data_IF_918221563544
#
_entry.id   IF_918221563544
#
_cell.length_a   1.000
_cell.length_b   1.000
_cell.length_c   1.000
_cell.angle_alpha   90.00
_cell.angle_beta   90.00
_cell.angle_gamma   90.00
#
_symmetry.space_group_name_H-M   'P 1'
#
loop_
_entity.id
_entity.type
_entity.pdbx_description
1 polymer ?
#
# COMPACT_ATOMS: atom_id res chain seq x y z
N UNK A 1 -22.15 14.56 -2.16
CA UNK A 1 -20.34 14.67 -2.15
C UNK A 1 -20.09 15.71 -1.52
N UNK A 2 -19.07 15.44 -1.20
CA UNK A 2 -18.43 17.01 -0.57
C UNK A 2 -16.52 16.73 -1.43
N UNK A 3 -16.46 17.30 -2.18
CA UNK A 3 -14.94 17.86 -2.46
C UNK A 3 -14.27 17.99 -1.91
N UNK A 4 -12.94 18.08 -1.38
CA UNK A 4 -12.17 19.04 -0.35
C UNK A 4 -11.24 18.62 -1.10
N UNK A 5 -10.28 20.01 -0.79
CA UNK A 5 -8.63 19.64 -1.73
C UNK A 5 -7.80 19.19 -0.47
N UNK A 6 -7.14 18.24 -0.61
CA UNK A 6 -6.34 17.71 -0.06
C UNK A 6 -5.14 17.51 -0.19
N UNK A 7 -4.01 17.92 0.30
CA UNK A 7 -2.25 17.21 0.47
C UNK A 7 -2.11 16.53 1.21
N UNK A 8 -2.23 14.61 1.27
CA UNK A 8 -2.34 13.86 2.13
C UNK A 8 -0.81 13.77 3.03
N UNK A 9 0.14 14.90 2.68
CA UNK A 9 1.24 15.12 2.81
C UNK A 9 1.16 16.03 4.38
N UNK A 10 0.12 16.89 4.55
CA UNK A 10 -0.34 17.99 5.42
C UNK A 10 -1.17 17.84 5.94
N UNK A 11 -0.58 17.33 7.89
CA UNK A 11 -1.30 17.11 8.87
C UNK A 11 -2.59 18.44 9.13
N UNK A 12 -2.10 19.53 9.07
CA UNK A 12 -3.61 20.58 8.90
C UNK A 12 -4.57 19.99 7.68
N UNK A 13 -4.36 20.02 6.93
CA UNK A 13 -5.57 19.45 5.43
C UNK A 13 -5.68 18.45 5.88
N UNK A 14 -5.36 17.37 6.23
CA UNK A 14 -5.95 16.32 7.05
C UNK A 14 -6.87 15.92 7.78
N UNK A 15 -6.07 17.21 9.30
CA UNK A 15 -7.14 17.27 10.11
C UNK A 15 -8.47 18.28 9.80
N UNK A 16 -8.75 19.08 8.80
CA UNK A 16 -9.75 19.70 8.64
C UNK A 16 -10.51 19.05 7.34
N UNK A 17 -10.05 18.02 6.94
CA UNK A 17 -10.71 17.28 6.12
C UNK A 17 -11.90 16.43 6.72
N UNK A 18 -11.26 15.78 8.03
CA UNK A 18 -12.09 14.82 9.13
C UNK A 18 -12.97 15.58 9.19
N UNK A 19 -12.38 16.84 9.79
CA UNK A 19 -13.36 17.98 10.57
C UNK A 19 -14.95 18.51 9.77
N UNK A 20 -14.10 18.41 8.60
CA UNK A 20 -15.31 18.81 7.68
C UNK A 20 -16.30 17.53 7.42
N UNK A 21 -15.39 16.60 6.84
CA UNK A 21 -16.76 15.10 6.70
C UNK A 21 -17.61 15.11 7.95
N UNK A 22 -17.02 15.31 8.77
CA UNK A 22 -17.89 14.97 10.41
C UNK A 22 -18.75 16.33 10.73
N UNK A 23 -18.79 17.58 10.26
CA UNK A 23 -19.32 18.85 9.74
C UNK A 23 -20.75 18.68 9.22
N UNK A 24 -20.90 17.75 7.67
CA UNK A 24 -21.43 17.67 6.43
C UNK A 24 -21.94 16.87 6.94
N UNK A 25 -22.04 15.27 7.46
CA UNK A 25 -22.21 14.53 6.98
C UNK A 25 -22.59 13.73 8.68
N UNK A 26 -22.44 14.35 9.44
CA UNK A 26 -22.76 14.21 11.11
C UNK A 26 -22.08 13.04 11.36
N UNK A 27 -21.32 11.97 10.67
CA UNK A 27 -20.49 10.93 11.75
C UNK A 27 -19.27 10.76 9.93
N UNK A 28 -18.06 10.21 10.05
CA UNK A 28 -17.54 8.78 9.33
C UNK A 28 -17.28 7.88 9.66
N UNK A 29 -17.69 7.05 9.13
CA UNK A 29 -17.56 5.47 9.13
C UNK A 29 -16.22 4.80 8.92
N UNK A 30 -15.96 5.54 7.79
CA UNK A 30 -14.53 4.61 6.88
C UNK A 30 -13.62 5.75 6.07
N UNK A 31 -12.38 5.69 6.63
CA UNK A 31 -11.25 6.35 5.85
C UNK A 31 -10.61 5.34 4.98
N UNK A 32 -10.59 5.38 3.64
CA UNK A 32 -9.94 4.93 2.73
C UNK A 32 -8.51 5.66 2.28
N UNK A 33 -7.51 5.09 2.84
CA UNK A 33 -6.37 5.85 1.99
C UNK A 33 -6.11 5.16 1.00
N UNK A 34 -6.47 6.25 -0.23
CA UNK A 34 -5.91 5.49 -1.71
C UNK A 34 -4.63 6.54 -2.33
N UNK A 35 -4.87 7.36 -2.41
CA UNK A 35 -4.09 8.47 -2.71
C UNK A 35 -2.54 8.25 -3.17
N UNK A 36 -1.79 8.06 -4.13
CA UNK A 36 -0.11 7.47 -4.54
C UNK A 36 -0.25 7.55 -5.48
N UNK A 37 0.87 7.51 -5.90
CA UNK A 37 1.63 7.29 -7.08
C UNK A 37 3.27 6.58 -7.13
N UNK A 38 3.95 5.96 -8.95
CA UNK A 38 4.79 5.34 -8.41
C UNK A 38 5.68 5.38 -9.51
N UNK A 39 7.21 6.08 -9.80
CA UNK A 39 7.82 5.83 -10.87
C UNK A 39 8.55 4.63 -11.24
N UNK A 40 9.27 4.52 -12.45
CA UNK A 40 9.74 3.56 -12.79
C UNK A 40 10.98 4.10 -13.11
N UNK A 41 12.23 3.74 -12.79
CA UNK A 41 13.72 4.23 -12.99
C UNK A 41 14.86 3.10 -11.85
N UNK A 42 15.91 2.89 -12.95
CA UNK A 42 17.06 2.22 -11.88
C UNK A 42 16.99 2.94 -10.97
N UNK A 43 18.15 2.22 -9.25
CA UNK A 43 18.02 3.28 -8.45
C UNK A 43 19.00 3.62 -7.90
N UNK A 44 19.84 3.48 -9.12
CA UNK A 44 21.01 4.65 -9.21
C UNK A 44 20.51 5.94 -9.64
N UNK A 45 19.94 6.26 -10.61
CA UNK A 45 19.25 7.03 -11.57
C UNK A 45 18.17 7.69 -10.54
N UNK A 46 17.71 7.25 -9.67
CA UNK A 46 16.84 7.50 -8.41
C UNK A 46 17.11 8.58 -8.25
N UNK A 47 16.54 9.81 -7.81
CA UNK A 47 16.85 11.25 -7.29
C UNK A 47 16.60 11.09 -5.65
N UNK A 48 17.69 11.00 -4.36
CA UNK A 48 16.91 11.14 -2.68
C UNK A 48 15.50 12.06 -2.91
N UNK A 49 15.60 13.10 -3.50
CA UNK A 49 14.64 13.96 -3.51
C UNK A 49 13.15 13.13 -3.79
N UNK A 50 12.91 12.63 -5.36
CA UNK A 50 12.30 11.89 -6.08
C UNK A 50 11.83 10.42 -4.74
N UNK A 51 12.86 9.90 -4.11
CA UNK A 51 12.71 8.73 -3.33
C UNK A 51 12.15 9.82 -2.00
N UNK A 52 12.71 10.54 -1.60
CA UNK A 52 11.36 10.98 -0.62
C UNK A 52 10.06 11.67 -0.61
N UNK A 53 10.22 11.57 -1.83
CA UNK A 53 8.83 12.43 -2.56
C UNK A 53 7.68 11.13 -2.33
N UNK A 54 8.25 10.56 -2.91
CA UNK A 54 7.21 8.85 -3.20
C UNK A 54 6.96 8.49 -1.96
N UNK A 55 8.21 8.35 -0.76
CA UNK A 55 7.50 7.99 1.02
C UNK A 55 6.64 8.68 1.37
N UNK A 56 7.02 9.98 1.06
CA UNK A 56 6.06 11.11 2.01
C UNK A 56 4.67 11.22 0.98
N UNK A 57 4.74 10.82 0.05
CA UNK A 57 3.08 10.75 -0.23
C UNK A 57 2.50 9.35 0.22
N UNK A 58 3.27 8.44 -0.43
CA UNK A 58 2.72 6.93 -0.62
C UNK A 58 2.82 6.43 1.34
N UNK A 59 3.62 6.92 1.83
CA UNK A 59 3.52 6.39 2.98
C UNK A 59 3.25 7.18 4.48
N UNK A 60 3.67 8.17 4.51
CA UNK A 60 3.70 9.33 5.83
C UNK A 60 1.68 9.95 5.40
N UNK A 61 1.65 10.12 3.89
CA UNK A 61 0.41 10.32 3.41
C UNK A 61 -0.70 9.35 4.34
N UNK A 62 -0.70 8.52 4.40
CA UNK A 62 -1.29 7.47 4.98
C UNK A 62 -1.34 7.44 6.64
N UNK A 63 0.17 7.49 7.27
CA UNK A 63 0.03 7.42 8.54
C UNK A 63 -0.54 8.70 9.15
N UNK A 64 -0.74 10.07 8.09
CA UNK A 64 -0.81 11.40 8.63
C UNK A 64 -2.94 11.46 8.72
N UNK A 65 -2.91 10.64 8.12
CA UNK A 65 -4.88 10.71 7.76
C UNK A 65 -5.07 9.63 8.85
N UNK A 66 -4.25 8.50 8.68
CA UNK A 66 -4.74 7.37 9.81
C UNK A 66 -4.48 7.97 11.12
N UNK A 67 -3.97 8.70 11.65
CA UNK A 67 -3.66 9.76 12.80
C UNK A 67 -4.80 10.48 12.92
N UNK A 68 -5.00 11.41 12.05
CA UNK A 68 -6.07 12.25 11.92
C UNK A 68 -7.80 11.35 12.22
N UNK A 69 -7.72 10.42 11.66
CA UNK A 69 -9.01 9.92 12.21
C UNK A 69 -9.42 8.75 13.63
N UNK A 70 -7.96 8.43 14.07
CA UNK A 70 -7.56 7.33 15.20
C UNK A 70 -8.62 8.00 16.41
N UNK A 71 -8.64 9.29 16.59
CA UNK A 71 -9.35 9.94 17.96
C UNK A 71 -10.66 9.41 17.56
N UNK A 72 -11.24 10.19 16.73
CA UNK A 72 -12.45 10.56 16.25
C UNK A 72 -13.31 8.57 16.37
N UNK A 73 -12.67 7.85 16.29
CA UNK A 73 -13.16 6.49 15.97
C UNK A 73 -12.89 5.81 17.00
N UNK A 74 -11.47 6.35 17.76
CA UNK A 74 -11.87 5.86 19.39
C UNK A 74 -12.90 5.82 20.44
N UNK A 75 -13.07 7.15 20.35
CA UNK A 75 -14.35 8.26 21.03
C UNK A 75 -15.84 7.37 20.77
N UNK A 76 -15.82 6.57 19.81
CA UNK A 76 -16.79 6.58 19.28
C UNK A 76 -17.24 4.78 19.37
N UNK A 77 -16.13 4.49 19.53
CA UNK A 77 -15.80 2.73 19.76
C UNK A 77 -16.06 2.02 18.33
N UNK A 78 -16.27 2.69 17.33
CA UNK A 78 -16.11 1.98 16.05
C UNK A 78 -15.37 2.68 15.03
N UNK A 79 -15.08 1.95 13.72
CA UNK A 79 -14.50 2.67 12.80
C UNK A 79 -13.89 1.49 11.90
N UNK A 80 -13.74 1.88 10.57
CA UNK A 80 -13.06 1.00 9.58
C UNK A 80 -11.75 1.96 9.11
N UNK A 81 -10.01 1.71 8.55
CA UNK A 81 -9.75 2.04 8.04
C UNK A 81 -9.40 1.06 7.35
N UNK A 82 -9.35 1.99 5.63
CA UNK A 82 -9.12 0.91 3.99
C UNK A 82 -7.74 1.36 3.55
N UNK A 83 -6.94 0.87 3.92
CA UNK A 83 -5.10 0.88 3.22
C UNK A 83 -5.27 0.43 1.66
N UNK A 84 -5.02 0.94 0.96
CA UNK A 84 -4.91 1.04 -0.38
C UNK A 84 -3.49 0.68 -0.39
N UNK A 85 -2.78 -0.29 -0.24
CA UNK A 85 -1.58 -0.37 -0.88
C UNK A 85 -0.91 -1.27 -2.13
N UNK A 86 -0.37 -2.09 -2.05
CA UNK A 86 -0.30 -2.71 -3.88
C UNK A 86 0.30 -3.90 -3.42
N UNK A 87 0.27 -4.74 -4.41
CA UNK A 87 0.91 -6.08 -4.61
C UNK A 87 2.78 -5.90 -5.26
N UNK A 88 2.80 -4.67 -4.68
CA UNK A 88 4.01 -3.94 -4.66
C UNK A 88 5.12 -3.55 -3.28
N UNK A 89 3.89 -4.02 -2.04
CA UNK A 89 3.78 -3.96 -0.68
C UNK A 89 4.32 -5.48 -0.71
N UNK A 90 3.96 -6.49 -1.05
CA UNK A 90 4.33 -7.91 -0.93
C UNK A 90 5.78 -8.43 -1.74
N UNK A 91 5.79 -7.88 -3.03
CA UNK A 91 6.81 -8.20 -3.66
C UNK A 91 7.39 -6.74 -4.27
N UNK A 92 8.76 -7.48 -4.56
CA UNK A 92 9.77 -6.04 -4.95
C UNK A 92 9.48 -5.96 -6.84
N UNK A 93 8.94 -4.99 -7.06
CA UNK A 93 9.48 -4.90 -8.59
C UNK A 93 9.93 -4.71 -9.04
N UNK A 94 11.23 -4.64 -10.01
CA UNK A 94 12.08 -4.49 -10.70
C UNK A 94 11.69 -3.00 -11.20
N UNK A 95 12.57 -1.92 -10.84
CA UNK A 95 12.40 -0.63 -11.23
C UNK A 95 11.42 0.47 -10.25
N UNK A 96 11.05 -0.07 -9.40
CA UNK A 96 9.75 0.58 -8.47
C UNK A 96 10.46 0.48 -6.77
N UNK A 97 11.97 1.00 -6.43
CA UNK A 97 12.64 1.19 -5.66
C UNK A 97 11.74 1.77 -4.42
N UNK A 98 11.60 2.68 -4.59
CA UNK A 98 10.97 4.25 -3.59
C UNK A 98 9.00 3.64 -3.27
N UNK A 99 8.73 3.26 -4.40
CA UNK A 99 7.17 2.93 -4.23
C UNK A 99 6.70 1.91 -3.39
N UNK A 100 8.40 0.61 -3.82
CA UNK A 100 8.31 -0.98 -3.22
C UNK A 100 8.09 -0.21 -1.80
N UNK A 101 9.09 0.20 -1.13
CA UNK A 101 9.63 0.96 -0.28
C UNK A 101 8.52 1.42 0.65
N UNK A 102 7.99 2.29 0.44
CA UNK A 102 6.70 3.33 1.07
C UNK A 102 5.25 2.00 1.15
N UNK A 103 4.75 1.49 -0.01
CA UNK A 103 4.12 0.18 0.02
C UNK A 103 4.39 -0.96 1.34
N UNK A 104 5.62 -1.11 1.31
CA UNK A 104 6.17 -2.45 2.06
C UNK A 104 5.86 -1.42 3.48
N UNK A 105 6.19 -0.52 4.00
CA UNK A 105 5.82 0.29 5.18
C UNK A 105 4.57 0.51 5.54
N UNK A 106 3.30 0.80 4.77
CA UNK A 106 2.37 0.99 4.47
C UNK A 106 1.44 -0.47 5.52
N UNK A 107 2.33 -1.77 4.79
CA UNK A 107 1.60 -2.96 5.12
C UNK A 107 2.34 -3.04 6.54
N UNK A 108 3.51 -3.23 6.87
CA UNK A 108 4.22 -3.54 8.21
C UNK A 108 3.05 -2.29 9.57
N UNK A 109 3.02 -0.82 8.81
CA UNK A 109 2.47 0.50 9.79
C UNK A 109 1.07 -0.19 10.06
N UNK A 110 0.54 -0.75 8.78
CA UNK A 110 -0.92 -1.20 8.93
C UNK A 110 -1.29 -2.59 9.85
N UNK A 111 -0.12 -3.50 9.66
CA UNK A 111 -0.56 -4.29 10.67
C UNK A 111 0.03 -4.56 12.16
N UNK A 112 0.68 -3.58 12.53
CA UNK A 112 0.91 -3.19 13.55
C UNK A 112 0.07 -2.20 14.31
N UNK A 113 -0.88 -1.16 13.59
CA UNK A 113 -2.00 -0.60 13.41
C UNK A 113 -3.25 -0.95 14.30
N UNK A 114 -3.62 -2.46 13.18
CA UNK A 114 -5.08 -3.61 13.05
C UNK A 114 -4.77 -3.67 14.79
N UNK A 115 -3.66 -4.66 15.27
CA UNK A 115 -3.45 -4.88 16.58
C UNK A 115 -3.55 -3.60 17.90
N UNK A 116 -3.60 -2.89 17.80
CA UNK A 116 -3.50 -1.73 18.96
C UNK A 116 -4.59 -1.42 19.07
N UNK A 117 -5.19 -0.93 17.25
CA UNK A 117 -6.72 -0.43 17.45
C UNK A 117 -8.05 -1.19 17.49
N UNK A 118 -7.98 -2.68 17.35
CA UNK A 118 -8.78 -3.64 17.39
C UNK A 118 -9.94 -3.68 19.10
N UNK A 119 -9.33 -3.57 19.99
CA UNK A 119 -9.88 -3.22 21.42
C UNK A 119 -10.29 -2.21 21.62
N UNK A 120 -10.34 -1.15 20.58
CA UNK A 120 -11.22 0.53 20.63
C UNK A 120 -12.39 0.17 20.07
N UNK A 121 -12.33 -1.06 18.72
CA UNK A 121 -14.07 -1.50 18.50
C UNK A 121 -13.21 -1.40 16.48
N UNK A 122 -11.73 -0.70 16.75
CA UNK A 122 -11.92 0.10 15.02
C UNK A 122 -10.82 -1.31 14.31
N UNK A 123 -11.13 -1.26 12.79
CA UNK A 123 -11.14 -2.09 11.74
C UNK A 123 -9.93 -1.69 11.09
N UNK A 124 -9.40 -2.33 10.77
CA UNK A 124 -8.13 -1.86 9.45
C UNK A 124 -7.85 -3.36 8.33
N UNK A 125 -8.24 -2.78 7.42
CA UNK A 125 -7.78 -3.62 6.34
C UNK A 125 -7.04 -2.72 5.09
N UNK A 126 -6.10 -4.27 4.92
CA UNK A 126 -4.92 -3.75 3.38
C UNK A 126 -5.73 -4.30 2.52
N UNK A 127 -5.46 -3.29 1.33
CA UNK A 127 -6.11 -3.87 -0.29
C UNK A 127 -5.11 -3.81 -0.63
N UNK A 128 -4.83 -5.16 -1.34
CA UNK A 128 -3.32 -5.14 -2.25
C UNK A 128 -3.67 -5.11 -3.77
N UNK A 129 -3.95 -4.38 -4.36
CA UNK A 129 -4.15 -4.15 -5.79
C UNK A 129 -2.94 -4.81 -6.75
N UNK A 130 -3.74 -5.18 -8.02
CA UNK A 130 -2.71 -5.94 -8.94
C UNK A 130 -2.95 -4.77 -10.42
N UNK A 131 -2.69 -4.50 -11.26
CA UNK A 131 -2.87 -3.73 -12.66
C UNK A 131 -4.45 -3.24 -12.53
N UNK A 132 -4.68 -2.63 -12.16
CA UNK A 132 -5.87 -1.42 -12.58
C UNK A 132 -5.89 -0.57 -14.04
N UNK A 133 -7.20 -0.62 -14.57
CA UNK A 133 -6.67 0.56 -15.77
C UNK A 133 -7.19 2.15 -15.10
N UNK A 134 -6.36 2.62 -15.18
CA UNK A 134 -6.91 3.69 -14.09
C UNK A 134 -5.34 5.00 -14.53
N UNK A 135 -4.83 5.98 -14.40
CA UNK A 135 -4.10 7.14 -14.60
C UNK A 135 -2.85 6.77 -13.74
N UNK A 136 -2.31 6.07 -13.16
CA UNK A 136 -1.42 5.54 -12.39
C UNK A 136 -0.31 4.91 -12.83
N UNK A 137 -0.67 4.35 -13.96
CA UNK A 137 0.15 3.71 -15.46
C UNK A 137 0.28 4.46 -16.60
N UNK A 138 -0.31 5.98 -16.05
CA UNK A 138 -0.23 6.77 -17.57
C UNK A 138 0.47 7.81 -16.63
N UNK A 139 -0.39 9.18 -17.05
CA UNK A 139 0.34 10.28 -16.87
C UNK A 139 0.75 10.57 -15.26
N UNK A 140 0.45 9.56 -14.40
CA UNK A 140 1.07 10.14 -13.10
C UNK A 140 2.21 9.02 -12.52
N UNK A 141 2.42 8.61 -13.62
CA UNK A 141 4.13 8.04 -14.00
C UNK A 141 5.12 8.31 -14.36
N UNK A 142 6.12 8.58 -14.06
CA UNK A 142 7.76 8.65 -14.94
C UNK A 142 7.92 7.42 -15.29
N UNK A 143 8.53 7.13 -16.76
CA UNK A 143 9.07 6.17 -17.14
C UNK A 143 10.68 5.80 -17.52
N UNK A 144 11.58 5.66 -16.68
CA UNK A 144 12.44 5.77 -17.10
C UNK A 144 13.37 4.93 -17.06
N UNK A 145 13.99 4.29 -18.61
CA UNK A 145 14.43 3.30 -18.97
C UNK A 145 15.94 2.88 -18.26
N UNK A 146 16.44 4.52 -17.85
CA UNK A 146 17.79 4.02 -17.23
C UNK A 146 19.11 3.68 -18.65
N UNK A 147 20.58 3.58 -18.02
CA UNK A 147 21.80 3.57 -19.04
C UNK A 147 21.54 2.36 -19.41
N UNK A 148 22.01 1.75 -20.74
CA UNK A 148 22.09 0.37 -21.19
C UNK A 148 22.23 -0.38 -20.54
N UNK A 149 23.05 -0.71 -19.52
CA UNK A 149 23.33 -1.80 -18.51
C UNK A 149 21.96 -2.50 -17.82
N UNK A 150 21.02 -1.41 -17.92
CA UNK A 150 19.59 -1.49 -17.15
C UNK A 150 18.43 -1.89 -18.28
N UNK A 151 19.33 -2.58 -19.25
CA UNK A 151 17.78 -2.22 -20.57
C UNK A 151 16.99 -3.68 -20.30
N UNK A 152 18.07 -4.85 -20.34
CA UNK A 152 17.26 -6.11 -19.87
C UNK A 152 16.32 -6.18 -18.55
N UNK A 153 16.34 -5.21 -17.62
CA UNK A 153 15.77 -5.22 -16.49
C UNK A 153 14.76 -3.92 -16.46
N UNK A 154 15.40 -2.88 -15.97
CA UNK A 154 14.36 -1.84 -15.70
C UNK A 154 13.82 -1.01 -17.43
N UNK A 155 14.58 -1.22 -17.88
CA UNK A 155 14.53 -0.42 -19.67
C UNK A 155 12.91 -1.34 -20.18
N UNK A 156 13.17 -2.69 -19.78
CA UNK A 156 12.36 -3.43 -20.35
C UNK A 156 10.89 -3.49 -19.40
N UNK A 157 11.01 -3.35 -17.98
CA UNK A 157 9.69 -2.65 -17.25
C UNK A 157 9.28 -1.51 -17.79
N UNK A 158 10.09 -0.67 -18.21
CA UNK A 158 9.40 0.56 -18.59
C UNK A 158 8.34 0.28 -19.69
N UNK A 159 9.14 -0.23 -20.65
CA UNK A 159 8.35 -0.61 -22.10
C UNK A 159 7.37 -1.18 -21.83
N UNK A 160 7.55 -2.08 -21.25
CA UNK A 160 6.02 -3.38 -20.57
C UNK A 160 4.98 -2.13 -20.42
N UNK A 161 5.44 -1.52 -19.23
CA UNK A 161 4.84 -0.39 -18.89
C UNK A 161 3.91 0.69 -19.28
N UNK A 162 4.55 0.80 -20.64
CA UNK A 162 4.08 1.58 -21.70
C UNK A 162 2.87 1.11 -22.46
N UNK A 163 3.67 -0.22 -22.53
CA UNK A 163 2.55 -0.96 -23.37
C UNK A 163 1.20 -1.58 -23.34
N UNK A 164 1.37 -1.57 -21.63
CA UNK A 164 0.63 -2.28 -20.67
C UNK A 164 -0.19 -0.96 -20.00
N UNK A 165 0.03 0.11 -20.67
CA UNK A 165 -1.42 1.27 -19.85
C UNK A 165 -2.66 0.60 -21.11
N UNK A 166 -3.95 1.29 -20.02
CA UNK A 166 -4.65 1.02 -20.49
C UNK A 166 -5.15 -0.69 -21.24
N UNK A 167 -4.41 -1.65 -21.14
CA UNK A 167 -4.37 -3.17 -20.67
C UNK A 167 -4.73 -4.06 -19.72
N UNK A 168 -4.57 -3.19 -18.49
CA UNK A 168 -4.59 -3.64 -17.33
C UNK A 168 -5.52 -4.50 -17.23
N UNK A 169 -5.90 -5.48 -16.39
CA UNK A 169 -7.06 -6.91 -16.33
C UNK A 169 -7.97 -5.96 -15.31
N UNK A 170 -8.05 -4.86 -14.52
CA UNK A 170 -8.70 -4.96 -13.29
C UNK A 170 -9.42 -3.69 -13.92
N UNK A 171 -10.47 -3.92 -13.47
CA UNK A 171 -11.38 -2.63 -13.69
C UNK A 171 -11.93 -1.74 -12.49
N UNK A 172 -11.68 -0.58 -12.68
CA UNK A 172 -11.65 0.22 -11.20
C UNK A 172 -13.08 0.76 -10.83
N UNK A 173 -13.96 0.67 -11.28
CA UNK A 173 -15.32 0.31 -10.92
C UNK A 173 -15.93 -0.77 -10.49
N UNK A 174 -15.92 -2.18 -10.57
CA UNK A 174 -15.84 -3.00 -10.10
C UNK A 174 -14.27 -3.13 -8.53
N UNK A 175 -13.27 -2.55 -8.76
CA UNK A 175 -12.91 -2.13 -7.54
C UNK A 175 -13.63 -1.48 -6.50
N UNK A 176 -13.95 -0.29 -6.64
CA UNK A 176 -14.71 0.33 -5.95
C UNK A 176 -15.71 -0.54 -5.56
N UNK A 177 -16.83 -0.95 -6.13
CA UNK A 177 -17.80 -2.05 -5.69
C UNK A 177 -17.44 -2.72 -4.74
N UNK A 178 -16.37 -3.45 -4.52
CA UNK A 178 -15.47 -4.13 -4.10
C UNK A 178 -15.38 -3.52 -2.77
N UNK A 179 -14.88 -2.61 -2.99
CA UNK A 179 -14.59 -1.60 -1.87
C UNK A 179 -15.84 -1.60 -0.71
N UNK A 180 -16.74 -0.96 -1.99
CA UNK A 180 -17.82 -0.89 -1.13
C UNK A 180 -18.37 -1.79 0.17
N UNK A 181 -18.50 -3.06 -0.98
CA UNK A 181 -18.77 -3.78 0.08
C UNK A 181 -17.88 -4.39 1.29
N UNK A 182 -16.70 -4.03 1.19
CA UNK A 182 -15.44 -4.30 2.14
C UNK A 182 -15.97 -3.46 3.15
N UNK A 183 -16.24 -2.40 2.92
CA UNK A 183 -16.63 -1.34 4.11
C UNK A 183 -18.10 -2.01 4.89
N UNK A 184 -18.72 -2.32 4.30
CA UNK A 184 -20.19 -3.75 4.86
C UNK A 184 -19.60 -4.48 5.58
N UNK A 185 -18.75 -5.03 5.84
CA UNK A 185 -18.07 -6.64 6.05
C UNK A 185 -18.29 -6.62 7.20
N UNK A 186 -19.26 -6.93 8.29
CA UNK A 186 -18.86 -6.99 9.68
C UNK A 186 -17.75 -7.69 10.99
N UNK A 187 -17.25 -8.09 9.84
CA UNK A 187 -15.84 -8.59 10.01
C UNK A 187 -14.90 -8.55 8.67
N UNK A 188 -14.02 -8.04 8.41
CA UNK A 188 -13.38 -7.62 7.06
C UNK A 188 -12.07 -8.70 7.63
N UNK A 189 -11.29 -9.35 6.33
CA UNK A 189 -10.00 -9.68 6.84
C UNK A 189 -8.95 -8.52 7.21
N UNK A 190 -7.89 -8.53 7.41
CA UNK A 190 -6.97 -7.83 7.76
C UNK A 190 -6.08 -7.28 6.10
N UNK A 191 -6.38 -8.36 5.51
CA UNK A 191 -5.85 -8.47 4.16
C UNK A 191 -6.05 -9.21 3.11
N UNK A 192 -6.41 -8.64 1.87
CA UNK A 192 -7.15 -8.72 0.92
C UNK A 192 -6.16 -8.21 -0.41
N UNK A 193 -6.15 -9.02 -1.38
CA UNK A 193 -5.91 -9.30 -2.74
C UNK A 193 -7.19 -8.74 -3.89
N UNK A 194 -6.72 -8.01 -4.73
CA UNK A 194 -7.90 -7.52 -5.62
C UNK A 194 -7.02 -7.61 -7.03
N UNK A 195 -7.59 -8.45 -8.18
CA UNK A 195 -7.05 -8.91 -9.07
C UNK A 195 -6.41 -9.68 -9.61
N UNK A 196 -6.50 -11.27 -10.30
CA UNK A 196 -6.29 -12.57 -10.17
C UNK A 196 -4.46 -12.51 -10.80
N UNK A 197 -4.31 -11.29 -11.37
CA UNK A 197 -2.55 -11.01 -11.22
C UNK A 197 -2.17 -10.92 -10.43
N UNK A 198 -2.80 -10.44 -8.96
CA UNK A 198 -2.15 -9.48 -7.75
C UNK A 198 -2.07 -11.18 -7.03
N UNK A 199 -2.88 -12.09 -7.17
CA UNK A 199 -3.15 -13.12 -6.47
C UNK A 199 -2.77 -14.16 -6.57
N UNK A 200 -2.16 -14.52 -7.58
CA UNK A 200 -0.74 -15.30 -8.51
C UNK A 200 -0.01 -15.23 -7.95
N UNK A 201 0.70 -13.45 -8.01
CA UNK A 201 1.95 -13.28 -8.34
C UNK A 201 1.88 -13.53 -6.13
N UNK A 202 1.08 -13.26 -5.49
CA UNK A 202 1.23 -13.12 -4.02
C UNK A 202 1.52 -14.53 -3.78
N UNK A 203 0.49 -15.39 -4.05
CA UNK A 203 0.91 -16.78 -3.80
C UNK A 203 2.09 -17.34 -4.30
N UNK A 204 2.69 -17.25 -5.34
CA UNK A 204 3.91 -17.90 -6.02
C UNK A 204 4.95 -16.85 -5.17
N UNK A 205 4.72 -16.02 -4.28
CA UNK A 205 5.70 -15.55 -3.73
C UNK A 205 6.41 -15.72 -2.13
N UNK A 206 4.83 -16.26 -1.99
CA UNK A 206 4.62 -16.83 -0.59
C UNK A 206 5.37 -18.03 0.03
N UNK A 207 4.81 -18.76 -1.32
CA UNK A 207 5.23 -20.26 -1.52
C UNK A 207 7.03 -20.18 -1.83
N UNK A 208 7.85 -19.19 -2.63
CA UNK A 208 8.96 -18.98 -2.49
C UNK A 208 9.56 -18.44 -1.42
N UNK A 209 9.19 -17.63 -0.59
CA UNK A 209 9.95 -17.27 0.53
C UNK A 209 9.37 -18.11 1.58
N UNK A 210 8.67 -19.11 1.94
CA UNK A 210 8.27 -20.51 2.85
C UNK A 210 9.27 -21.36 2.31
N UNK A 211 9.72 -21.55 1.19
CA UNK A 211 10.86 -22.32 0.93
C UNK A 211 12.07 -22.03 0.96
N UNK A 212 12.58 -20.59 0.16
CA UNK A 212 13.37 -20.14 0.99
C UNK A 212 14.04 -20.32 2.78
N UNK A 213 13.11 -19.96 3.23
CA UNK A 213 12.99 -20.37 4.81
C UNK A 213 13.45 -21.30 5.52
N UNK A 214 12.85 -22.47 4.57
CA UNK A 214 13.07 -24.23 5.10
C UNK A 214 14.69 -24.27 5.12
N UNK A 215 14.83 -24.07 3.50
CA UNK A 215 16.49 -23.73 3.09
C UNK A 215 17.47 -23.63 3.84
N UNK A 216 16.82 -22.14 4.68
CA UNK A 216 17.88 -21.65 6.05
C UNK A 216 17.99 -21.62 6.92
N UNK A 217 16.85 -22.55 7.04
CA UNK A 217 16.41 -22.71 8.96
C UNK A 217 18.30 -23.25 9.74
N UNK A 218 18.04 -23.91 9.53
CA UNK A 218 19.93 -24.44 10.46
C UNK A 218 20.37 -23.39 10.26
N UNK A 219 21.07 -22.82 9.24
CA UNK A 219 21.93 -21.47 9.66
C UNK A 219 21.25 -20.27 10.49
N UNK A 220 19.55 -19.95 10.61
CA UNK A 220 19.07 -19.57 11.44
C UNK A 220 19.35 -19.71 12.27
N UNK A 221 18.85 -21.02 12.86
CA UNK A 221 18.91 -21.45 14.01
C UNK A 221 20.21 -21.23 14.73
N UNK A 222 21.36 -20.91 14.17
CA UNK A 222 23.00 -20.89 14.93
C UNK A 222 23.11 -19.49 15.64
N UNK A 223 21.73 -18.44 15.30
CA UNK A 223 21.84 -17.34 15.75
C UNK A 223 21.49 -16.91 17.34
N UNK A 224 21.11 -18.54 17.66
CA UNK A 224 20.63 -18.61 19.09
C UNK A 224 21.26 -18.52 20.23
N UNK A 225 21.33 -18.26 21.44
CA UNK A 225 22.47 -19.00 22.37
C UNK A 225 22.27 -20.45 22.31
N UNK A 226 23.71 -21.15 22.44
CA UNK A 226 23.55 -22.65 22.50
C UNK A 226 22.99 -23.02 24.31
N UNK A 227 21.93 -23.79 24.38
CA UNK A 227 21.28 -24.25 25.90
C UNK A 227 22.72 -24.99 26.54
N UNK A 228 23.15 -24.62 27.20
CA UNK A 228 24.27 -25.30 27.86
C UNK A 228 23.53 -25.45 28.51
N UNK A 229 23.02 -27.24 28.76
CA UNK A 229 22.44 -27.75 30.00
C UNK A 229 23.63 -27.79 31.06
N UNK A 230 21.91 -27.09 32.13
CA UNK A 230 22.84 -26.81 33.20
C UNK A 230 22.27 -28.02 34.02
#
# INVERSE_FOLDING_TARGET
>A
MLPFSLDVTSETQATEAVKATIRTFGKLDVLVNNAGYGNVAPIEDTTLEDFRAQIETNLFGVIILTKAVVPYFRERGSGHIIQVTSIAGRIGPIGRAPYAAAKWGVEGFSETLAKEVEPLGIKVTIVEPGGFRTDFAGSSTELREGRPEYDSTVGKTARFQRDYNGRQPGDPTRAAAALLKLASVKEPPLRIVFGIDAYNAAEANDLARLELGKKWKDLSYTADFVKTDV
#
